data_IF_333047508681
#
_entry.id   IF_333047508681
#
_cell.length_a   1.000
_cell.length_b   1.000
_cell.length_c   1.000
_cell.angle_alpha   90.00
_cell.angle_beta   90.00
_cell.angle_gamma   90.00
#
_symmetry.space_group_name_H-M   'P 1'
#
loop_
_entity.id
_entity.type
_entity.pdbx_description
1 polymer ?
#
# COMPACT_ATOMS: atom_id res chain seq x y z
N UNK A 1 -6.54 -11.35 12.79
CA UNK A 1 -6.42 -10.50 12.48
C UNK A 1 -5.68 -10.85 10.99
N UNK A 2 -6.50 -10.57 9.96
CA UNK A 2 -5.75 -10.89 8.59
C UNK A 2 -5.55 -9.67 7.61
N UNK A 3 -4.36 -9.23 7.69
CA UNK A 3 -3.47 -8.10 6.69
C UNK A 3 -3.52 -8.34 5.22
N UNK A 4 -3.68 -7.58 4.84
CA UNK A 4 -3.69 -7.34 3.02
C UNK A 4 -2.94 -6.34 2.79
N UNK A 5 -1.56 -6.35 2.21
CA UNK A 5 -0.81 -5.38 1.83
C UNK A 5 -1.29 -5.41 0.58
N UNK A 6 -1.49 -4.30 -0.34
CA UNK A 6 -2.02 -3.73 -1.54
C UNK A 6 -0.56 -3.32 -2.11
N UNK A 7 0.22 -3.53 -2.86
CA UNK A 7 0.99 -2.67 -3.80
C UNK A 7 0.71 -2.06 -5.06
N UNK A 8 0.53 -0.65 -5.45
CA UNK A 8 0.43 -0.17 -6.49
C UNK A 8 1.13 -0.51 -7.88
N UNK A 9 1.03 -0.36 -9.04
CA UNK A 9 1.51 -0.36 -10.62
C UNK A 9 2.72 0.37 -10.31
N UNK A 10 3.45 0.59 -11.38
CA UNK A 10 4.86 1.66 -11.27
C UNK A 10 4.01 3.15 -11.38
N UNK A 11 4.54 4.09 -10.65
CA UNK A 11 4.70 4.83 -10.20
C UNK A 11 3.16 5.60 -9.43
N UNK A 12 2.48 4.39 -8.99
CA UNK A 12 0.94 4.63 -8.60
C UNK A 12 1.52 5.11 -7.27
N UNK A 13 -0.09 6.18 -6.80
CA UNK A 13 0.42 6.43 -5.93
C UNK A 13 -1.04 5.68 -4.68
N UNK A 14 -0.07 5.56 -3.60
CA UNK A 14 -0.46 4.49 -2.52
C UNK A 14 -2.31 4.44 -2.61
N UNK A 15 -2.92 5.44 -2.09
CA UNK A 15 -4.22 5.42 -1.70
C UNK A 15 -4.91 5.95 -3.53
N UNK A 16 -4.51 6.76 -3.99
CA UNK A 16 -4.87 7.50 -4.85
C UNK A 16 -5.67 6.55 -6.14
N UNK A 17 -4.45 5.24 -6.55
CA UNK A 17 -4.39 3.95 -7.38
C UNK A 17 -5.71 3.43 -7.14
N UNK A 18 -6.16 3.35 -5.83
CA UNK A 18 -7.57 2.59 -5.51
C UNK A 18 -8.87 2.89 -5.76
N UNK A 19 -8.50 4.75 -5.38
CA UNK A 19 -9.95 5.59 -5.50
C UNK A 19 -10.40 5.72 -6.91
N UNK A 20 -11.57 5.89 -6.95
CA UNK A 20 -12.44 6.30 -7.81
C UNK A 20 -12.24 7.61 -8.09
N UNK A 21 -12.37 8.41 -9.80
CA UNK A 21 -12.05 9.66 -10.03
C UNK A 21 -13.50 10.49 -9.58
N UNK A 22 -14.52 9.69 -9.56
CA UNK A 22 -15.68 10.72 -9.72
C UNK A 22 -16.58 10.56 -8.02
N UNK A 23 -16.28 9.52 -7.78
CA UNK A 23 -17.02 9.42 -6.28
C UNK A 23 -16.29 9.68 -5.11
N UNK A 24 -14.91 9.38 -5.32
CA UNK A 24 -14.16 9.44 -4.77
C UNK A 24 -13.63 8.82 -3.26
N UNK A 25 -14.14 7.51 -3.59
CA UNK A 25 -14.47 6.42 -2.79
C UNK A 25 -13.24 5.40 -3.03
N UNK A 26 -12.36 5.07 -2.08
CA UNK A 26 -11.61 3.81 -2.34
C UNK A 26 -11.85 2.99 -1.74
N UNK A 27 -11.33 2.08 -2.60
CA UNK A 27 -12.04 0.41 -2.58
C UNK A 27 -11.69 -0.42 -1.58
N UNK A 28 -10.62 -0.32 -1.43
CA UNK A 28 -10.21 -1.02 -0.16
C UNK A 28 -10.38 -0.77 1.25
N UNK A 29 -10.41 0.29 1.40
CA UNK A 29 -10.59 1.59 2.77
C UNK A 29 -12.35 1.54 2.49
N UNK A 30 -13.75 1.80 1.59
CA UNK A 30 -14.97 2.18 1.75
C UNK A 30 -15.78 0.39 1.23
N UNK A 31 -14.92 -0.14 0.55
CA UNK A 31 -15.56 -1.49 0.20
C UNK A 31 -15.35 -2.36 0.43
N UNK A 32 -13.72 -3.20 0.43
CA UNK A 32 -13.30 -4.48 0.96
C UNK A 32 -13.71 -4.71 2.57
N UNK A 33 -13.66 -3.60 3.70
CA UNK A 33 -14.10 -4.68 4.66
C UNK A 33 -15.50 -5.01 5.00
N UNK A 34 -16.71 -5.01 3.60
CA UNK A 34 -17.93 -5.49 3.52
C UNK A 34 -17.94 -7.06 3.22
N UNK A 35 -16.78 -7.39 2.28
CA UNK A 35 -16.60 -8.50 2.23
C UNK A 35 -15.68 -9.16 2.95
N UNK A 36 -14.56 -8.50 3.76
CA UNK A 36 -14.01 -9.24 4.64
C UNK A 36 -13.70 -8.73 6.12
N UNK A 37 -14.53 -8.68 6.85
CA UNK A 37 -14.66 -8.32 8.08
C UNK A 37 -13.33 -8.44 9.10
N UNK A 38 -12.98 -7.45 9.54
CA UNK A 38 -11.90 -6.92 10.68
C UNK A 38 -10.66 -6.97 9.97
N UNK A 39 -10.80 -7.03 8.44
CA UNK A 39 -9.17 -6.47 7.95
C UNK A 39 -8.80 -5.21 7.80
N UNK A 40 -6.85 -5.67 8.07
CA UNK A 40 -6.17 -4.41 8.09
C UNK A 40 -5.59 -4.22 6.63
N UNK A 41 -6.16 -2.92 6.14
CA UNK A 41 -5.28 -2.84 4.24
C UNK A 41 -3.83 -2.17 4.87
N UNK A 42 -2.99 -2.50 4.41
CA UNK A 42 -1.94 -1.51 4.16
C UNK A 42 -1.91 -1.03 2.74
N UNK A 43 -1.76 -0.17 2.02
CA UNK A 43 -1.53 0.34 0.79
C UNK A 43 0.03 0.69 0.72
N UNK A 44 0.72 0.30 -0.31
CA UNK A 44 2.20 0.69 -0.99
C UNK A 44 2.02 1.86 -2.06
N UNK A 45 2.44 2.64 -2.69
CA UNK A 45 2.87 3.31 -3.88
C UNK A 45 4.74 4.04 -4.00
N UNK A 46 5.13 3.80 -4.65
CA UNK A 46 6.62 3.74 -4.94
C UNK A 46 6.49 4.32 -6.23
N UNK A 47 7.60 5.45 -6.48
CA UNK A 47 7.65 6.14 -7.46
C UNK A 47 8.95 5.67 -8.36
N UNK A 48 9.12 4.92 -9.45
CA UNK A 48 9.74 4.40 -10.60
C UNK A 48 10.49 5.49 -11.23
N UNK A 49 12.06 5.89 -10.91
CA UNK A 49 12.61 6.78 -11.97
C UNK A 49 13.01 5.91 -13.01
N UNK A 50 12.21 5.93 -14.62
CA UNK A 50 12.25 5.19 -16.05
C UNK A 50 13.90 5.54 -16.47
N UNK A 51 14.62 5.91 -15.81
CA UNK A 51 15.87 6.94 -16.52
C UNK A 51 16.90 5.87 -15.70
N UNK A 52 16.64 5.43 -15.08
CA UNK A 52 17.89 4.42 -14.23
C UNK A 52 17.96 3.09 -14.82
N UNK A 53 18.92 2.49 -15.53
CA UNK A 53 18.83 1.66 -16.93
C UNK A 53 19.32 -0.09 -16.06
N UNK A 54 19.71 0.07 -14.79
CA UNK A 54 19.68 -1.31 -13.94
C UNK A 54 19.23 -1.62 -13.00
N UNK A 55 18.63 -2.99 -13.20
CA UNK A 55 18.28 -3.83 -11.60
C UNK A 55 17.55 -3.03 -10.42
N UNK A 56 16.58 -2.08 -11.38
CA UNK A 56 15.84 -1.55 -10.11
C UNK A 56 14.38 -2.55 -9.22
N UNK A 57 14.56 -3.50 -9.57
CA UNK A 57 13.17 -4.40 -8.85
C UNK A 57 13.41 -4.76 -8.05
N UNK A 58 15.15 -4.57 -7.67
CA UNK A 58 15.53 -5.34 -6.14
C UNK A 58 15.97 -4.32 -5.06
N UNK A 59 15.88 -3.27 -5.99
CA UNK A 59 16.07 -1.63 -4.55
C UNK A 59 14.81 -1.56 -4.37
N UNK A 60 13.62 -1.47 -4.85
CA UNK A 60 12.38 -1.29 -4.66
C UNK A 60 11.56 -1.91 -3.76
N UNK A 61 11.80 -3.51 -4.01
CA UNK A 61 11.66 -4.71 -2.95
C UNK A 61 12.34 -4.87 -1.56
N UNK A 62 13.57 -4.07 -1.61
CA UNK A 62 14.40 -3.87 -0.50
C UNK A 62 13.80 -2.42 0.49
N UNK A 63 13.25 -1.64 -0.19
CA UNK A 63 13.09 -0.25 0.76
C UNK A 63 11.02 -0.82 0.66
N UNK A 64 10.46 -1.28 0.11
CA UNK A 64 9.23 -1.83 0.38
C UNK A 64 9.37 -3.11 1.71
N UNK A 65 9.97 -4.18 1.69
CA UNK A 65 10.50 -4.60 2.91
C UNK A 65 10.79 -3.81 4.00
N UNK A 66 11.39 -3.05 4.31
CA UNK A 66 12.04 -2.76 5.31
C UNK A 66 11.03 -1.43 5.61
N UNK A 67 10.00 -0.95 4.98
CA UNK A 67 8.99 -0.17 5.39
C UNK A 67 7.85 -0.50 5.66
N UNK A 68 7.51 -1.54 5.31
CA UNK A 68 6.31 -3.01 5.72
C UNK A 68 6.55 -3.71 6.92
N UNK A 69 8.23 -3.72 7.46
CA UNK A 69 8.72 -3.96 8.65
C UNK A 69 8.66 -3.21 9.70
N UNK A 70 8.67 -2.11 9.22
CA UNK A 70 8.94 -0.53 10.10
C UNK A 70 7.23 -0.36 10.49
N UNK A 71 6.04 -0.54 9.86
CA UNK A 71 4.98 -0.14 10.22
C UNK A 71 4.60 -1.48 10.42
N UNK A 72 4.83 -2.52 10.41
CA UNK A 72 3.85 -3.84 11.39
C UNK A 72 4.71 -3.53 12.91
N UNK A 73 5.97 -2.89 13.20
CA UNK A 73 6.43 -3.39 14.06
C UNK A 73 6.38 -1.91 15.18
N UNK A 74 5.61 -0.93 13.88
CA UNK A 74 5.28 0.62 15.08
C UNK A 74 4.02 0.14 16.04
N UNK A 75 4.03 0.79 17.19
CA UNK A 75 2.50 0.65 18.14
C UNK A 75 1.53 1.36 17.49
N UNK A 76 1.81 2.68 16.67
CA UNK A 76 0.57 3.21 16.34
C UNK A 76 -0.22 2.63 15.06
N UNK A 77 0.38 2.03 14.48
CA UNK A 77 -0.56 1.08 13.22
C UNK A 77 -1.07 -0.66 13.52
N UNK A 78 -1.25 -0.48 15.07
CA UNK A 78 -1.82 -1.79 15.20
C UNK A 78 -3.65 -1.55 15.23
N UNK A 79 -4.04 -0.31 15.33
CA UNK A 79 -5.34 -0.06 15.29
C UNK A 79 -6.05 0.88 14.22
N UNK A 80 -4.95 1.38 13.04
CA UNK A 80 -5.53 2.20 11.98
C UNK A 80 -5.30 1.46 10.43
N UNK A 81 -5.27 1.85 9.14
CA UNK A 81 -5.46 1.73 7.93
C UNK A 81 -3.96 2.12 7.83
N UNK A 82 -2.89 1.69 7.61
CA UNK A 82 -1.63 2.62 7.27
C UNK A 82 -1.03 2.76 6.22
N UNK A 83 -0.87 3.93 5.50
CA UNK A 83 -0.29 3.93 4.07
C UNK A 83 0.81 3.71 4.05
N UNK A 84 1.60 2.66 3.74
CA UNK A 84 3.06 2.92 3.25
C UNK A 84 3.65 3.73 2.03
#
# INVERSE_FOLDING_TARGET
>A
IHSIVAVTGLSGHAFGSWRSRETRRMWLHDFLPWDVPNVRVLTYGYNVDLTRTNNFATEYLREFICELERTRNSPEVSIRPGIL
#
